data_IF_105262723302
#
_entry.id   IF_105262723302
#
_cell.length_a   1.000
_cell.length_b   1.000
_cell.length_c   1.000
_cell.angle_alpha   90.00
_cell.angle_beta   90.00
_cell.angle_gamma   90.00
#
_symmetry.space_group_name_H-M   'P 1'
#
loop_
_entity.id
_entity.type
_entity.pdbx_description
1 polymer ?
#
# COMPACT_ATOMS: atom_id res chain seq x y z
N UNK A 1 14.38 0.02 -46.54
CA UNK A 1 13.92 1.37 -45.90
C UNK A 1 13.25 0.38 -44.15
N UNK A 2 14.30 1.01 -43.15
CA UNK A 2 13.64 0.21 -41.93
C UNK A 2 12.58 0.79 -41.60
N UNK A 3 10.89 0.72 -41.30
CA UNK A 3 10.49 1.48 -40.82
C UNK A 3 9.95 1.19 -38.99
N UNK A 4 10.46 1.98 -38.08
CA UNK A 4 9.99 1.25 -36.69
C UNK A 4 9.00 2.20 -36.71
N UNK A 5 7.94 1.31 -35.75
CA UNK A 5 6.56 1.63 -35.21
C UNK A 5 6.76 1.56 -33.88
N UNK A 6 6.46 2.53 -33.23
CA UNK A 6 6.54 2.61 -31.82
C UNK A 6 4.59 3.25 -31.41
N UNK A 7 4.36 2.21 -30.75
CA UNK A 7 3.21 2.12 -29.98
C UNK A 7 2.94 2.87 -28.54
N UNK A 8 2.10 4.16 -28.25
CA UNK A 8 1.92 4.81 -27.40
C UNK A 8 0.86 4.42 -26.78
N UNK A 9 -0.02 3.73 -25.58
CA UNK A 9 -1.22 3.93 -24.74
C UNK A 9 -0.98 4.53 -24.04
N UNK A 10 -1.59 5.98 -24.14
CA UNK A 10 -2.09 6.59 -23.36
C UNK A 10 -3.74 6.16 -22.42
N UNK A 11 -3.30 6.46 -21.36
CA UNK A 11 -4.44 5.90 -20.44
C UNK A 11 -5.08 7.13 -19.64
N UNK A 12 -6.55 7.49 -20.25
CA UNK A 12 -7.28 8.64 -19.35
C UNK A 12 -6.92 9.19 -17.94
N UNK A 13 -6.34 10.03 -17.52
CA UNK A 13 -5.98 11.00 -16.00
C UNK A 13 -7.57 11.28 -15.59
N UNK A 14 -8.10 10.72 -14.65
CA UNK A 14 -9.48 11.62 -14.08
C UNK A 14 -9.52 13.05 -13.59
N UNK A 15 -9.95 13.85 -14.12
CA UNK A 15 -9.85 15.66 -13.52
C UNK A 15 -11.72 15.54 -12.74
N UNK A 16 -11.47 15.62 -11.45
CA UNK A 16 -12.56 16.19 -10.64
C UNK A 16 -13.58 16.43 -10.84
N UNK A 17 -14.75 16.33 -10.90
CA UNK A 17 -15.99 17.19 -11.42
C UNK A 17 -17.88 16.09 -10.94
N UNK A 18 -18.65 16.81 -10.26
CA UNK A 18 -19.51 16.07 -9.50
C UNK A 18 -20.48 15.20 -10.72
N UNK A 19 -21.47 14.17 -10.68
CA UNK A 19 -22.22 14.10 -10.32
C UNK A 19 -22.83 13.33 -12.06
N UNK A 20 -23.34 12.31 -11.96
CA UNK A 20 -24.27 11.65 -11.50
C UNK A 20 -24.73 10.16 -12.60
N UNK A 21 -25.28 8.90 -11.79
CA UNK A 21 -25.63 8.06 -12.18
C UNK A 21 -25.22 7.60 -14.01
N UNK A 22 -24.56 6.28 -13.90
CA UNK A 22 -25.40 5.40 -15.43
C UNK A 22 -24.60 3.92 -15.32
N UNK A 23 -25.57 3.06 -15.53
CA UNK A 23 -24.95 1.45 -15.93
C UNK A 23 -23.97 0.97 -16.71
N UNK A 24 -23.56 -0.05 -16.34
CA UNK A 24 -22.53 -0.53 -17.20
C UNK A 24 -23.13 -1.48 -18.57
N UNK A 25 -22.13 -0.33 -19.64
CA UNK A 25 -22.45 -0.88 -21.18
C UNK A 25 -20.76 -1.04 -21.59
N UNK A 26 -20.55 -2.22 -21.80
CA UNK A 26 -19.76 -2.44 -22.74
C UNK A 26 -19.31 -1.61 -24.30
N UNK A 27 -18.13 -0.86 -23.62
CA UNK A 27 -17.27 0.46 -24.86
C UNK A 27 -16.51 -0.06 -25.08
N UNK A 28 -16.27 -0.30 -26.18
CA UNK A 28 -14.55 -0.70 -27.03
C UNK A 28 -14.01 0.25 -26.30
N UNK A 29 -12.17 0.53 -25.88
CA UNK A 29 -11.72 1.96 -25.80
C UNK A 29 -10.64 2.08 -27.33
N UNK A 30 -10.96 3.05 -27.68
CA UNK A 30 -10.55 3.69 -29.27
C UNK A 30 -9.19 4.01 -28.73
N UNK A 31 -8.04 3.05 -29.80
CA UNK A 31 -6.35 3.22 -30.10
C UNK A 31 -6.34 4.49 -30.83
N UNK A 32 -5.14 5.17 -30.39
CA UNK A 32 -4.75 6.07 -31.58
C UNK A 32 -3.35 5.80 -32.29
N UNK A 33 -3.06 5.11 -33.18
CA UNK A 33 -1.88 5.10 -33.91
C UNK A 33 -1.76 6.34 -34.88
N UNK A 34 -0.17 6.75 -34.27
CA UNK A 34 0.82 7.38 -35.30
C UNK A 34 1.94 6.70 -35.67
N UNK A 35 1.88 7.06 -37.22
CA UNK A 35 2.61 6.08 -37.92
C UNK A 35 3.82 8.13 -38.25
N UNK A 36 5.04 7.60 -37.81
CA UNK A 36 5.91 8.73 -38.70
C UNK A 36 6.51 8.11 -39.55
N UNK A 37 6.98 9.13 -40.84
CA UNK A 37 8.06 8.61 -42.08
C UNK A 37 9.14 9.70 -42.03
N UNK A 38 9.89 8.99 -41.81
CA UNK A 38 11.57 9.18 -42.37
C UNK A 38 11.32 9.32 -43.70
N UNK A 39 11.23 10.37 -44.45
CA UNK A 39 11.76 10.52 -45.76
C UNK A 39 13.45 10.61 -45.78
N UNK A 40 13.91 9.70 -46.23
CA UNK A 40 15.74 9.68 -47.27
C UNK A 40 15.23 10.52 -48.38
N UNK A 41 16.02 11.68 -48.26
CA UNK A 41 16.18 12.33 -49.56
C UNK A 41 18.12 11.54 -50.05
N UNK A 42 17.72 11.23 -51.50
CA UNK A 42 18.76 10.62 -52.08
C UNK A 42 19.48 11.96 -52.99
N UNK A 43 20.89 11.91 -53.31
CA UNK A 43 22.15 12.99 -52.90
C UNK A 43 22.08 13.57 -54.38
N UNK A 44 22.06 15.36 -53.33
CA UNK A 44 23.77 15.76 -53.89
C UNK A 44 23.53 17.05 -53.39
N UNK A 45 25.08 18.00 -52.92
CA UNK A 45 25.44 19.17 -52.53
C UNK A 45 25.58 19.46 -51.13
N UNK A 46 26.40 19.89 -50.04
CA UNK A 46 26.56 20.00 -48.63
C UNK A 46 26.38 21.64 -48.58
N UNK A 47 24.79 22.28 -48.40
CA UNK A 47 24.50 23.54 -47.00
C UNK A 47 23.22 22.58 -46.26
N UNK A 48 23.44 23.46 -45.20
CA UNK A 48 22.66 23.06 -43.47
C UNK A 48 21.16 23.42 -44.36
N UNK A 49 20.50 21.77 -44.12
CA UNK A 49 18.94 22.02 -44.04
C UNK A 49 18.59 20.93 -43.06
N UNK A 50 18.19 21.52 -41.74
CA UNK A 50 17.37 20.83 -40.51
C UNK A 50 16.20 20.11 -41.37
N UNK A 51 15.82 18.06 -40.66
CA UNK A 51 14.31 17.51 -41.18
C UNK A 51 13.66 18.17 -41.08
N UNK A 52 13.02 18.90 -41.83
CA UNK A 52 11.22 19.09 -40.96
C UNK A 52 10.82 17.83 -41.39
N UNK A 53 10.09 17.04 -40.19
CA UNK A 53 9.42 16.29 -39.65
C UNK A 53 7.87 16.83 -40.40
N UNK A 54 7.82 15.84 -41.10
CA UNK A 54 5.71 15.92 -41.75
C UNK A 54 5.22 15.03 -40.71
N UNK A 55 3.97 15.70 -39.73
CA UNK A 55 3.11 14.85 -38.65
C UNK A 55 1.87 14.39 -39.47
N UNK A 56 1.45 13.55 -39.94
CA UNK A 56 0.04 12.99 -40.60
C UNK A 56 -0.47 12.34 -39.46
N UNK A 57 -1.78 12.66 -38.88
CA UNK A 57 -2.57 12.52 -38.09
C UNK A 57 -3.39 11.40 -39.30
N UNK A 58 -3.53 10.45 -38.59
CA UNK A 58 -4.67 9.51 -39.26
C UNK A 58 -5.60 8.75 -38.54
N UNK A 59 -6.39 9.84 -38.45
CA UNK A 59 -7.94 9.27 -37.20
C UNK A 59 -8.97 7.90 -38.42
N UNK A 60 -8.69 6.95 -37.77
CA UNK A 60 -9.71 6.38 -37.57
C UNK A 60 -10.91 6.43 -36.63
N UNK A 61 -12.21 7.20 -37.43
CA UNK A 61 -13.37 6.87 -35.94
C UNK A 61 -14.92 6.95 -36.94
N UNK A 62 -15.69 5.76 -36.38
CA UNK A 62 -17.17 6.05 -36.75
C UNK A 62 -17.87 6.91 -35.70
N UNK A 63 -17.93 7.77 -35.95
CA UNK A 63 -19.18 9.04 -35.71
C UNK A 63 -19.43 9.09 -33.83
N UNK A 64 -18.87 10.33 -33.35
CA UNK A 64 -19.42 11.06 -32.63
C UNK A 64 -19.07 12.63 -32.57
N UNK A 65 -20.03 13.55 -32.35
CA UNK A 65 -19.89 15.38 -32.75
C UNK A 65 -19.11 15.99 -33.21
N UNK A 66 -18.39 16.63 -33.39
CA UNK A 66 -17.49 17.44 -34.63
C UNK A 66 -17.23 18.70 -33.65
N UNK A 67 -17.79 18.72 -32.25
CA UNK A 67 -17.29 19.98 -31.32
C UNK A 67 -15.87 18.97 -30.53
N UNK A 68 -15.80 18.04 -30.21
CA UNK A 68 -14.74 17.35 -29.38
C UNK A 68 -13.29 17.64 -30.23
N UNK A 69 -13.51 16.92 -31.51
CA UNK A 69 -12.77 16.53 -32.42
C UNK A 69 -11.45 18.26 -32.14
N UNK A 70 -11.68 19.51 -32.48
CA UNK A 70 -11.51 20.53 -32.53
C UNK A 70 -10.19 20.81 -31.12
N UNK A 71 -11.10 20.36 -30.06
CA UNK A 71 -10.23 20.63 -28.64
C UNK A 71 -8.98 19.29 -28.59
N UNK A 72 -8.92 18.46 -28.92
CA UNK A 72 -8.11 17.14 -28.72
C UNK A 72 -6.77 17.45 -29.80
N UNK A 73 -7.17 17.91 -31.10
CA UNK A 73 -6.57 18.10 -32.42
C UNK A 73 -5.15 19.45 -31.59
N UNK A 74 -6.07 20.36 -30.94
CA UNK A 74 -5.19 21.50 -30.69
C UNK A 74 -4.30 20.93 -29.55
N UNK A 75 -4.95 20.16 -28.57
CA UNK A 75 -3.84 19.28 -27.13
C UNK A 75 -2.84 18.92 -27.47
N UNK A 76 -3.11 18.13 -28.86
CA UNK A 76 -1.82 17.06 -29.00
C UNK A 76 -0.76 18.10 -30.00
N UNK A 77 -0.83 19.17 -30.60
CA UNK A 77 -0.06 20.19 -31.16
C UNK A 77 0.67 20.94 -30.27
N UNK A 78 -0.08 21.31 -28.89
CA UNK A 78 0.77 21.88 -28.09
C UNK A 78 1.95 21.24 -27.03
N UNK A 79 1.67 19.83 -26.94
CA UNK A 79 2.71 19.17 -26.61
C UNK A 79 3.99 18.66 -27.13
N UNK A 80 3.74 18.41 -28.64
CA UNK A 80 4.59 18.71 -29.05
C UNK A 80 6.19 19.71 -29.56
N UNK A 81 5.35 21.06 -28.66
CA UNK A 81 5.99 22.18 -29.12
C UNK A 81 6.65 22.70 -27.78
N UNK A 82 6.51 22.20 -26.87
CA UNK A 82 7.18 22.69 -25.31
C UNK A 82 8.22 21.76 -25.18
N UNK A 83 8.87 20.76 -25.63
CA UNK A 83 9.54 20.13 -24.96
C UNK A 83 11.29 20.52 -25.51
N UNK A 84 12.06 21.36 -24.43
CA UNK A 84 13.32 21.09 -25.14
C UNK A 84 14.20 20.03 -25.22
N UNK A 85 15.21 20.04 -26.80
CA UNK A 85 15.69 19.35 -27.63
C UNK A 85 17.15 18.99 -26.51
N UNK A 86 17.43 18.17 -25.53
CA UNK A 86 18.77 17.65 -25.03
C UNK A 86 19.46 16.72 -26.11
N UNK A 87 20.32 16.35 -26.63
CA UNK A 87 21.14 16.02 -27.58
C UNK A 87 21.54 14.14 -27.06
N UNK A 88 20.75 13.75 -28.22
CA UNK A 88 21.70 11.91 -28.00
C UNK A 88 22.19 11.83 -29.21
N UNK A 89 24.00 11.74 -28.65
CA UNK A 89 24.92 11.06 -29.38
C UNK A 89 24.60 10.01 -30.25
N UNK A 90 24.77 9.34 -31.22
CA UNK A 90 24.46 8.04 -32.00
C UNK A 90 26.13 7.22 -32.67
N UNK A 91 26.54 6.95 -31.89
CA UNK A 91 27.62 6.36 -32.67
C UNK A 91 27.54 4.70 -33.78
N UNK A 92 28.13 4.92 -34.57
CA UNK A 92 27.70 3.80 -35.76
C UNK A 92 28.26 2.64 -35.46
N UNK A 93 27.23 1.54 -36.07
CA UNK A 93 27.62 0.33 -36.11
C UNK A 93 28.40 -0.57 -36.80
N UNK A 94 29.42 -1.02 -36.40
CA UNK A 94 29.86 -2.06 -36.79
C UNK A 94 29.68 -3.31 -37.24
N UNK A 95 30.51 -3.70 -38.67
CA UNK A 95 29.76 -5.04 -39.15
C UNK A 95 30.29 -6.80 -37.93
N UNK A 96 29.22 -7.28 -37.88
CA UNK A 96 29.07 -8.28 -37.82
C UNK A 96 29.91 -9.47 -38.10
N UNK A 97 31.06 -10.37 -37.71
CA UNK A 97 31.63 -11.89 -37.77
C UNK A 97 30.59 -12.98 -37.36
N UNK A 98 30.77 -13.64 -38.12
CA UNK A 98 30.28 -14.84 -38.72
C UNK A 98 30.28 -15.78 -37.31
N UNK A 99 29.20 -16.71 -36.88
CA UNK A 99 29.35 -17.42 -35.62
C UNK A 99 29.27 -18.87 -36.19
N UNK A 100 29.87 -19.60 -35.29
CA UNK A 100 29.79 -21.25 -35.53
C UNK A 100 29.33 -21.73 -34.51
N UNK A 101 28.57 -22.96 -34.76
CA UNK A 101 27.25 -23.65 -33.76
C UNK A 101 28.06 -24.28 -32.63
N UNK A 102 27.94 -24.30 -31.58
CA UNK A 102 28.01 -24.74 -30.39
C UNK A 102 26.87 -25.28 -29.88
N UNK A 103 27.31 -27.41 -29.73
CA UNK A 103 26.68 -28.21 -29.41
C UNK A 103 25.85 -27.77 -27.83
N UNK A 104 24.30 -27.71 -27.98
CA UNK A 104 23.56 -27.20 -26.25
C UNK A 104 23.85 -29.08 -25.55
N UNK A 105 24.28 -29.38 -24.46
CA UNK A 105 24.37 -30.03 -23.53
C UNK A 105 23.68 -29.12 -22.46
N UNK A 106 22.85 -30.10 -21.93
CA UNK A 106 22.08 -29.61 -20.43
C UNK A 106 22.69 -30.02 -19.36
N UNK A 107 22.81 -29.02 -18.47
CA UNK A 107 23.52 -29.51 -16.72
C UNK A 107 22.43 -29.48 -16.12
N UNK A 108 22.62 -31.20 -15.38
CA UNK A 108 21.34 -31.34 -14.39
C UNK A 108 21.65 -30.54 -13.01
N UNK A 109 20.61 -29.72 -12.43
CA UNK A 109 21.09 -29.09 -11.27
C UNK A 109 21.19 -29.96 -9.69
N UNK A 110 22.08 -29.51 -9.22
CA UNK A 110 22.24 -30.68 -7.73
C UNK A 110 21.24 -30.01 -6.83
N UNK A 111 20.55 -30.79 -6.27
CA UNK A 111 19.75 -30.45 -4.88
C UNK A 111 20.78 -29.59 -3.68
N UNK A 112 19.97 -28.69 -3.57
CA UNK A 112 20.50 -27.62 -2.23
C UNK A 112 20.05 -28.19 -0.55
N UNK A 113 20.70 -28.13 -0.13
CA UNK A 113 20.87 -29.37 1.14
C UNK A 113 19.94 -28.23 1.99
N UNK A 114 19.41 -28.66 3.21
CA UNK A 114 17.92 -27.77 4.02
C UNK A 114 18.94 -27.00 5.54
N UNK A 115 19.99 -26.27 5.35
CA UNK A 115 21.03 -25.74 6.34
C UNK A 115 21.27 -24.41 5.93
N UNK A 116 20.86 -23.34 4.71
CA UNK A 116 20.53 -22.32 4.67
C UNK A 116 19.59 -21.50 5.22
N UNK A 117 18.74 -21.57 6.17
CA UNK A 117 17.86 -20.79 6.72
C UNK A 117 18.30 -19.84 7.63
N UNK A 118 19.35 -20.85 8.43
CA UNK A 118 20.16 -20.43 9.78
C UNK A 118 21.03 -19.33 9.72
N UNK A 119 21.63 -19.05 8.50
CA UNK A 119 22.39 -17.81 7.99
C UNK A 119 22.34 -16.86 6.95
N UNK A 120 20.71 -16.98 6.50
CA UNK A 120 20.12 -15.81 6.08
C UNK A 120 19.75 -14.95 6.90
N UNK A 121 18.89 -15.26 8.01
CA UNK A 121 18.42 -14.32 9.45
C UNK A 121 19.34 -13.66 10.28
N UNK A 122 20.95 -14.48 10.21
CA UNK A 122 21.78 -13.81 11.02
C UNK A 122 22.46 -12.27 10.44
N UNK A 123 22.34 -12.85 8.87
CA UNK A 123 22.87 -11.63 7.85
C UNK A 123 21.92 -10.62 7.89
N UNK A 124 21.12 -10.70 7.77
CA UNK A 124 20.21 -9.48 8.24
C UNK A 124 19.87 -9.09 9.13
N UNK A 125 19.56 -9.26 10.25
CA UNK A 125 20.20 -9.03 11.55
C UNK A 125 22.00 -8.10 11.60
N UNK A 126 22.92 -8.64 11.23
CA UNK A 126 24.21 -7.83 10.88
C UNK A 126 24.36 -6.73 10.13
N UNK A 127 23.17 -6.44 8.60
CA UNK A 127 23.59 -5.20 7.71
C UNK A 127 22.74 -4.56 8.08
N UNK A 128 21.45 -5.01 8.91
CA UNK A 128 20.24 -3.84 9.79
C UNK A 128 21.21 -2.98 10.67
N UNK A 129 22.74 -2.87 10.97
CA UNK A 129 23.06 -2.52 12.55
C UNK A 129 23.56 -1.29 11.79
N UNK A 130 23.68 -1.35 10.92
CA UNK A 130 24.89 0.19 10.05
C UNK A 130 24.08 1.13 9.33
N UNK A 131 22.61 1.20 9.33
CA UNK A 131 21.89 2.39 9.04
C UNK A 131 20.58 2.29 10.83
N UNK A 132 21.41 2.67 11.74
CA UNK A 132 20.86 2.52 12.94
C UNK A 132 20.11 3.91 12.59
N UNK A 133 17.90 4.18 11.73
CA UNK A 133 17.79 5.46 11.95
C UNK A 133 17.09 5.58 13.54
N UNK A 134 17.59 6.29 13.80
CA UNK A 134 17.91 6.70 15.91
C UNK A 134 16.52 6.96 15.74
N UNK A 135 16.01 6.04 17.03
CA UNK A 135 14.95 6.18 16.82
C UNK A 135 14.06 7.41 17.62
N UNK A 136 12.69 7.48 17.36
CA UNK A 136 12.13 8.92 17.47
C UNK A 136 11.98 8.86 18.97
N UNK A 137 12.03 10.54 19.54
CA UNK A 137 11.57 10.62 20.63
C UNK A 137 9.65 10.66 20.28
N UNK A 138 9.47 9.55 21.47
CA UNK A 138 7.86 9.47 21.34
C UNK A 138 7.04 9.96 22.63
N UNK A 139 7.03 12.04 21.96
CA UNK A 139 6.10 12.56 22.90
C UNK A 139 4.75 12.15 22.60
N UNK A 140 4.00 12.08 23.78
CA UNK A 140 2.23 11.78 23.25
C UNK A 140 1.40 12.82 22.84
N UNK A 141 1.47 13.13 21.66
CA UNK A 141 0.34 14.58 20.91
C UNK A 141 -0.88 13.58 20.77
N UNK A 142 -1.63 12.73 20.58
CA UNK A 142 -2.65 11.63 20.59
C UNK A 142 -2.99 11.14 22.12
N UNK A 143 -2.85 11.37 23.35
CA UNK A 143 -2.58 10.14 24.24
C UNK A 143 -4.29 9.12 24.23
N UNK A 144 -4.12 8.08 24.36
CA UNK A 144 -5.44 7.45 25.13
C UNK A 144 -5.93 7.24 26.25
N UNK A 145 -6.74 8.56 26.28
CA UNK A 145 -7.39 8.61 27.41
C UNK A 145 -8.89 8.08 27.68
N UNK A 146 -9.73 8.09 28.56
CA UNK A 146 -10.78 7.39 28.90
C UNK A 146 -11.93 7.97 28.12
N UNK A 147 -12.14 9.41 27.52
CA UNK A 147 -12.74 10.04 26.56
C UNK A 147 -12.37 9.14 25.05
N UNK A 148 -11.43 8.59 25.07
CA UNK A 148 -10.85 7.71 23.15
C UNK A 148 -12.01 6.69 23.27
N UNK A 149 -12.25 6.73 22.12
CA UNK A 149 -13.31 5.39 21.47
C UNK A 149 -12.26 4.98 20.27
N UNK A 150 -11.72 3.60 20.88
CA UNK A 150 -11.18 3.14 19.56
C UNK A 150 -11.85 1.79 19.02
N UNK A 151 -11.44 2.53 17.79
CA UNK A 151 -11.75 1.01 16.94
C UNK A 151 -10.63 -0.06 16.87
N UNK A 152 -10.71 -1.29 17.20
CA UNK A 152 -9.42 -2.45 16.68
C UNK A 152 -10.22 -3.48 16.01
N UNK A 153 -9.58 -3.79 14.62
CA UNK A 153 -10.22 -4.29 13.69
C UNK A 153 -9.21 -5.53 13.80
N UNK A 154 -9.69 -6.97 13.74
CA UNK A 154 -9.26 -7.94 14.14
C UNK A 154 -8.23 -7.80 15.24
N UNK A 155 -9.62 -8.23 16.39
CA UNK A 155 -8.87 -8.30 18.18
C UNK A 155 -9.14 -9.73 18.51
N UNK A 156 -9.66 -10.90 17.60
CA UNK A 156 -9.86 -11.79 18.25
C UNK A 156 -8.59 -12.60 19.29
N UNK A 157 -7.01 -12.54 18.22
CA UNK A 157 -6.40 -13.31 19.23
C UNK A 157 -5.02 -11.92 19.10
N UNK A 158 -3.91 -12.88 19.54
CA UNK A 158 -2.60 -12.57 19.02
C UNK A 158 -2.10 -11.22 19.56
N UNK A 159 -1.53 -10.08 18.80
CA UNK A 159 -1.47 -8.85 19.06
C UNK A 159 -2.80 -7.66 19.10
N UNK A 160 -3.88 -8.27 18.02
CA UNK A 160 -5.22 -7.91 18.19
C UNK A 160 -5.64 -8.10 19.92
N UNK A 161 -5.89 -8.58 20.28
CA UNK A 161 -6.74 -9.34 21.93
C UNK A 161 -5.20 -8.45 22.72
N UNK A 162 -4.12 -8.30 22.50
CA UNK A 162 -3.37 -7.35 23.73
C UNK A 162 -3.63 -6.09 23.31
N UNK A 163 -4.00 -5.20 22.40
CA UNK A 163 -4.06 -4.45 21.80
C UNK A 163 -5.39 -4.01 22.72
N UNK A 164 -6.56 -4.44 23.08
CA UNK A 164 -8.20 -4.67 23.20
C UNK A 164 -7.54 -4.63 24.94
N UNK A 165 -6.64 -5.60 25.50
CA UNK A 165 -6.38 -5.83 27.06
C UNK A 165 -5.85 -4.15 27.47
N UNK A 166 -4.77 -3.82 26.69
CA UNK A 166 -3.38 -2.79 27.26
C UNK A 166 -5.26 -1.58 27.22
N UNK A 167 -5.30 -1.06 26.09
CA UNK A 167 -6.22 0.07 25.97
C UNK A 167 -7.52 0.14 26.53
N UNK A 168 -8.22 -0.97 26.67
CA UNK A 168 -9.08 -1.15 28.11
C UNK A 168 -8.83 -0.57 29.25
N UNK A 169 -7.49 -1.44 29.23
CA UNK A 169 -7.05 -0.97 30.55
C UNK A 169 -6.31 0.52 31.04
N UNK A 170 -6.29 1.28 30.08
CA UNK A 170 -6.35 2.74 30.48
C UNK A 170 -7.73 3.57 30.35
N UNK A 171 -8.59 2.54 29.68
CA UNK A 171 -10.20 3.46 31.00
C UNK A 171 -10.62 3.68 29.48
N UNK A 172 -10.41 3.68 27.85
CA UNK A 172 -10.77 3.94 27.01
C UNK A 172 -12.14 3.11 26.57
N UNK A 173 -12.97 3.48 25.54
CA UNK A 173 -14.08 2.61 25.07
C UNK A 173 -13.49 2.04 24.17
N UNK A 174 -13.38 0.65 23.59
CA UNK A 174 -12.61 -0.16 22.66
C UNK A 174 -14.05 -1.00 22.24
N UNK A 175 -13.93 -0.89 20.78
CA UNK A 175 -14.79 -1.88 20.02
C UNK A 175 -13.79 -2.77 19.06
N UNK A 176 -14.05 -4.18 19.41
CA UNK A 176 -12.90 -4.88 19.34
C UNK A 176 -14.03 -5.66 18.27
N UNK A 177 -13.47 -6.06 17.21
CA UNK A 177 -13.79 -6.63 15.83
C UNK A 177 -13.05 -7.82 15.65
N UNK A 178 -14.01 -8.97 15.41
CA UNK A 178 -13.80 -10.29 15.31
C UNK A 178 -14.54 -10.92 13.85
N UNK A 179 -13.87 -11.95 13.17
CA UNK A 179 -14.33 -12.43 12.28
C UNK A 179 -15.50 -13.17 11.84
N UNK A 180 -15.50 -14.41 12.81
CA UNK A 180 -16.50 -15.24 13.08
C UNK A 180 -17.07 -15.50 14.36
N UNK A 181 -16.79 -16.24 15.15
CA UNK A 181 -17.42 -16.16 16.58
C UNK A 181 -15.98 -15.55 17.29
N UNK A 182 -16.98 -14.43 18.55
CA UNK A 182 -15.30 -13.88 19.66
C UNK A 182 -14.43 -15.49 20.03
N UNK A 183 -13.73 -15.53 20.47
CA UNK A 183 -12.48 -16.35 20.84
C UNK A 183 -13.21 -16.38 21.98
N UNK A 184 -12.56 -17.29 23.50
CA UNK A 184 -12.36 -17.56 24.78
C UNK A 184 -11.80 -15.99 25.17
N UNK A 185 -10.21 -15.50 24.80
CA UNK A 185 -9.91 -14.95 25.28
C UNK A 185 -10.63 -13.50 24.88
N UNK A 186 -11.19 -12.95 23.65
CA UNK A 186 -12.04 -12.07 23.64
C UNK A 186 -12.79 -11.63 24.20
N UNK A 187 -14.32 -12.64 24.46
CA UNK A 187 -15.55 -13.24 25.18
C UNK A 187 -15.12 -12.69 26.71
N UNK A 188 -13.23 -13.11 27.42
CA UNK A 188 -12.68 -12.49 28.69
C UNK A 188 -12.84 -10.84 28.86
N UNK A 189 -12.23 -10.40 27.96
CA UNK A 189 -12.00 -9.16 27.55
C UNK A 189 -13.07 -8.00 27.53
N UNK A 190 -14.62 -8.85 27.07
CA UNK A 190 -15.24 -8.01 26.72
C UNK A 190 -15.73 -7.55 28.19
N UNK A 191 -16.57 -6.17 28.50
CA UNK A 191 -17.00 -5.32 29.54
C UNK A 191 -17.42 -3.84 29.37
N UNK A 192 -17.78 -3.56 30.33
CA UNK A 192 -18.13 -1.95 30.35
C UNK A 192 -17.69 -1.32 29.39
N UNK A 193 -16.19 -1.09 28.79
CA UNK A 193 -15.01 -1.06 28.30
C UNK A 193 -14.75 -1.39 27.31
N UNK A 194 -16.07 -2.62 26.78
CA UNK A 194 -14.61 -3.52 25.65
C UNK A 194 -16.45 -4.12 24.80
N UNK A 195 -16.69 -3.17 23.58
CA UNK A 195 -17.76 -3.67 22.53
C UNK A 195 -17.02 -4.91 21.56
N UNK A 196 -17.95 -5.67 21.42
CA UNK A 196 -17.55 -6.64 20.07
C UNK A 196 -18.37 -6.78 19.12
N UNK A 197 -17.63 -6.53 18.10
CA UNK A 197 -18.64 -6.36 16.64
C UNK A 197 -17.70 -7.38 15.33
N UNK A 198 -18.85 -8.28 15.15
CA UNK A 198 -18.48 -9.35 14.09
C UNK A 198 -17.92 -8.15 12.49
N UNK A 199 -16.84 -8.38 12.39
CA UNK A 199 -16.28 -7.63 10.52
C UNK A 199 -15.66 -8.48 10.29
N UNK A 200 -15.58 -8.79 9.19
CA UNK A 200 -14.80 -9.57 7.78
C UNK A 200 -14.15 -8.46 7.15
N UNK A 201 -12.59 -8.28 7.06
CA UNK A 201 -12.05 -7.37 6.39
C UNK A 201 -11.84 -8.01 4.86
N UNK A 202 -12.40 -9.23 4.53
CA UNK A 202 -11.99 -10.00 2.93
C UNK A 202 -13.45 -9.78 2.63
N UNK A 203 -14.50 -9.07 3.48
CA UNK A 203 -15.84 -8.98 2.35
C UNK A 203 -16.35 -7.65 3.23
N UNK A 204 -16.30 -6.98 1.81
CA UNK A 204 -17.29 -5.57 1.86
C UNK A 204 -18.73 -5.19 2.19
N UNK A 205 -19.03 -6.06 2.58
CA UNK A 205 -20.42 -6.18 3.16
C UNK A 205 -20.78 -6.35 4.32
N UNK A 206 -19.32 -7.62 5.49
CA UNK A 206 -19.50 -7.56 6.89
C UNK A 206 -19.01 -5.97 6.92
N UNK A 207 -17.72 -5.30 6.30
CA UNK A 207 -17.08 -4.02 7.23
C UNK A 207 -18.41 -3.16 7.04
N UNK A 208 -19.14 -3.09 5.98
CA UNK A 208 -20.31 -1.86 5.85
C UNK A 208 -21.27 -2.49 7.25
N UNK A 209 -21.61 -3.47 7.38
CA UNK A 209 -22.81 -4.11 8.25
C UNK A 209 -21.88 -3.54 9.95
N UNK A 210 -20.67 -4.16 10.03
CA UNK A 210 -19.99 -3.80 11.29
C UNK A 210 -20.30 -2.02 11.46
N UNK A 211 -19.49 -1.43 10.45
CA UNK A 211 -19.68 0.53 11.02
C UNK A 211 -21.49 0.40 11.06
N UNK A 212 -22.06 0.33 10.39
CA UNK A 212 -24.18 0.87 10.49
C UNK A 212 -24.13 -0.20 12.10
N UNK A 213 -23.78 -1.48 12.27
CA UNK A 213 -23.52 -1.11 14.18
C UNK A 213 -23.64 -0.73 14.86
N UNK A 214 -22.31 0.29 14.52
CA UNK A 214 -21.78 1.15 15.88
C UNK A 214 -22.40 2.66 15.79
N UNK A 215 -23.07 2.73 14.26
CA UNK A 215 -23.65 4.16 14.11
C UNK A 215 -24.37 4.44 15.07
N UNK A 216 -24.36 5.86 15.89
CA UNK A 216 -25.19 6.05 16.78
C UNK A 216 -24.68 5.27 18.36
N UNK A 217 -24.26 4.37 18.30
CA UNK A 217 -23.48 3.93 19.66
C UNK A 217 -22.25 4.15 20.24
N UNK A 218 -21.00 5.05 19.11
CA UNK A 218 -20.17 5.08 19.00
C UNK A 218 -20.79 7.30 19.84
N UNK A 219 -20.12 7.19 21.43
CA UNK A 219 -19.78 8.14 22.02
C UNK A 219 -19.72 9.87 21.44
N UNK A 220 -18.37 10.19 20.81
CA UNK A 220 -17.84 11.51 20.45
C UNK A 220 -17.89 11.23 19.07
N UNK A 221 -17.60 10.11 18.07
CA UNK A 221 -17.08 9.33 16.86
C UNK A 221 -15.85 8.82 17.42
N UNK A 222 -15.03 7.95 16.53
CA UNK A 222 -13.74 7.43 16.66
C UNK A 222 -12.68 8.01 17.04
N UNK A 223 -12.21 8.33 17.60
CA UNK A 223 -10.64 8.74 17.91
C UNK A 223 -10.04 7.94 17.43
N UNK A 224 -9.63 7.25 17.49
CA UNK A 224 -8.37 5.94 16.87
C UNK A 224 -9.21 4.73 16.23
N UNK A 225 -8.49 4.63 15.09
CA UNK A 225 -8.55 2.95 14.29
C UNK A 225 -7.06 2.29 14.64
N UNK A 226 -7.45 0.96 14.65
CA UNK A 226 -5.83 0.42 14.92
C UNK A 226 -6.22 -1.00 13.76
N UNK A 227 -6.52 -0.75 12.50
CA UNK A 227 -6.43 -1.64 11.72
C UNK A 227 -5.09 -3.52 11.76
N UNK A 228 -5.70 -3.85 12.74
CA UNK A 228 -4.60 -5.35 12.83
C UNK A 228 -4.66 -6.28 12.03
N UNK A 229 -5.88 -6.42 11.65
CA UNK A 229 -6.14 -7.51 10.75
C UNK A 229 -5.40 -8.06 9.73
N UNK A 230 -4.91 -9.52 9.64
CA UNK A 230 -4.11 -9.67 8.32
C UNK A 230 -3.71 -11.19 8.88
N UNK A 231 -3.16 -11.79 7.14
CA UNK A 231 -2.98 -13.13 7.35
C UNK A 231 -1.66 -13.24 6.92
N UNK A 232 -1.00 -14.67 7.39
CA UNK A 232 0.49 -14.43 6.43
C UNK A 232 -0.04 -15.42 4.95
N UNK A 233 -0.72 -16.05 4.71
CA UNK A 233 -1.16 -16.51 4.17
C UNK A 233 -2.56 -17.14 3.81
N UNK A 234 -2.84 -17.79 2.48
CA UNK A 234 -4.39 -18.60 2.15
C UNK A 234 -4.70 -19.16 3.61
N UNK A 235 -5.88 -19.47 3.84
CA UNK A 235 -6.38 -20.43 5.00
C UNK A 235 -5.78 -21.63 4.85
N UNK A 236 -5.46 -22.71 3.90
CA UNK A 236 -4.91 -23.89 3.44
C UNK A 236 -4.12 -24.14 2.75
N UNK A 237 -3.02 -23.34 2.83
CA UNK A 237 -2.10 -23.41 2.24
C UNK A 237 -0.36 -23.04 2.99
N UNK A 238 0.52 -23.67 2.62
CA UNK A 238 1.81 -22.99 3.49
C UNK A 238 2.40 -21.74 3.00
N UNK A 239 2.65 -21.07 3.69
CA UNK A 239 3.32 -19.60 3.31
C UNK A 239 4.60 -19.67 1.87
N UNK A 240 4.28 -19.31 0.47
CA UNK A 240 5.15 -19.01 -0.65
C UNK A 240 6.35 -18.94 -0.44
N UNK A 241 7.30 -19.83 -0.08
CA UNK A 241 8.95 -19.43 -0.19
C UNK A 241 9.29 -19.82 -1.43
N UNK A 242 9.05 -20.46 -2.50
CA UNK A 242 9.12 -20.64 -3.59
C UNK A 242 8.54 -20.16 -4.92
N UNK A 243 9.23 -19.37 -5.61
CA UNK A 243 8.66 -18.20 -6.59
C UNK A 243 7.74 -19.18 -7.46
N UNK A 244 8.23 -20.46 -8.07
CA UNK A 244 7.95 -21.53 -8.62
C UNK A 244 6.83 -21.83 -8.27
N UNK A 245 5.82 -21.81 -7.26
CA UNK A 245 4.92 -22.87 -6.61
C UNK A 245 3.67 -21.53 -6.32
N UNK A 246 4.21 -19.95 -6.51
CA UNK A 246 3.21 -18.86 -6.12
C UNK A 246 2.26 -19.54 -6.58
N UNK A 247 0.80 -19.25 -6.22
CA UNK A 247 -0.51 -19.86 -6.86
C UNK A 247 -1.20 -18.00 -7.00
N UNK A 248 -1.67 -17.57 -8.04
CA UNK A 248 -2.39 -16.53 -8.30
C UNK A 248 -3.70 -16.30 -6.95
N UNK A 249 -4.48 -17.66 -6.49
CA UNK A 249 -5.73 -17.25 -5.86
C UNK A 249 -5.36 -16.82 -4.37
N UNK A 250 -4.26 -17.70 -4.11
CA UNK A 250 -3.26 -17.01 -2.69
C UNK A 250 -2.89 -15.98 -2.33
N UNK A 251 -2.38 -15.31 -3.53
CA UNK A 251 -1.77 -13.91 -3.45
C UNK A 251 -2.98 -12.80 -3.86
N UNK A 252 -3.91 -13.30 -4.15
CA UNK A 252 -5.62 -12.41 -3.96
C UNK A 252 -5.97 -12.49 -2.79
N UNK A 253 -5.80 -13.50 -2.50
CA UNK A 253 -6.77 -13.91 -0.48
C UNK A 253 -6.05 -13.38 0.15
N UNK A 254 -4.52 -13.03 0.21
CA UNK A 254 -3.90 -12.17 1.05
C UNK A 254 -3.52 -10.57 0.57
N UNK A 255 -3.51 -10.24 -0.60
CA UNK A 255 -4.09 -9.21 -0.80
C UNK A 255 -5.14 -8.35 -0.63
N UNK A 256 -6.33 -9.11 -0.79
CA UNK A 256 -8.03 -8.75 -0.22
C UNK A 256 -7.89 -8.55 1.01
N UNK A 257 -7.36 -9.02 1.51
CA UNK A 257 -7.18 -8.94 3.39
C UNK A 257 -6.53 -7.58 3.87
N UNK A 258 -5.12 -8.28 4.00
CA UNK A 258 -3.84 -7.29 4.23
C UNK A 258 -3.57 -5.75 3.70
N UNK A 259 -4.17 -5.72 2.12
CA UNK A 259 -4.02 -4.40 1.55
C UNK A 259 -4.97 -3.74 1.51
N UNK A 260 -6.69 -4.44 0.70
CA UNK A 260 -7.51 -4.34 0.65
C UNK A 260 -8.19 -3.67 2.07
N UNK A 261 -8.50 -4.39 2.67
CA UNK A 261 -9.24 -4.57 3.80
C UNK A 261 -9.00 -3.32 4.66
N UNK A 262 -7.74 -2.90 4.61
CA UNK A 262 -7.40 -1.52 5.33
C UNK A 262 -8.30 0.09 5.35
N UNK A 263 -8.17 -0.05 3.73
CA UNK A 263 -8.94 0.69 2.43
C UNK A 263 -10.64 0.61 2.74
N UNK A 264 -11.13 -0.49 2.94
CA UNK A 264 -12.23 -0.77 3.07
C UNK A 264 -12.75 -0.10 4.49
N UNK A 265 -12.21 -0.44 5.45
CA UNK A 265 -11.72 -0.19 6.82
C UNK A 265 -12.19 1.33 7.05
N UNK A 266 -11.68 2.07 5.95
CA UNK A 266 -11.46 3.53 6.14
C UNK A 266 -12.59 4.18 5.33
N UNK A 267 -13.09 3.52 4.15
CA UNK A 267 -14.00 4.23 3.78
C UNK A 267 -15.63 3.56 4.60
N UNK A 268 -15.99 2.86 5.50
CA UNK A 268 -17.03 1.97 5.95
C UNK A 268 -16.73 3.09 7.47
N UNK A 269 -15.95 3.24 7.77
CA UNK A 269 -15.94 3.78 9.29
C UNK A 269 -14.70 5.39 9.66
N UNK A 270 -14.19 5.73 8.29
CA UNK A 270 -14.40 6.80 8.12
C UNK A 270 -15.35 8.39 8.61
N UNK A 271 -16.68 7.67 7.93
CA UNK A 271 -17.40 8.83 8.28
C UNK A 271 -17.73 8.55 9.65
N UNK A 272 -17.85 7.96 10.64
CA UNK A 272 -18.02 7.54 12.03
C UNK A 272 -16.93 8.28 13.01
N UNK A 273 -15.53 8.50 12.53
CA UNK A 273 -14.52 9.36 13.27
C UNK A 273 -15.06 10.62 13.79
N UNK A 274 -14.72 10.69 14.90
CA UNK A 274 -14.56 12.33 15.60
C UNK A 274 -13.70 13.42 14.94
N UNK A 275 -14.75 14.42 15.28
CA UNK A 275 -14.59 15.86 14.42
C UNK A 275 -13.46 15.98 15.12
N UNK A 276 -12.73 17.16 14.29
CA UNK A 276 -11.64 18.03 14.63
C UNK A 276 -12.34 19.28 15.63
N UNK A 277 -11.33 18.79 16.92
CA UNK A 277 -11.46 19.95 17.84
C UNK A 277 -10.86 21.35 17.35
N UNK A 278 -11.80 22.53 17.58
CA UNK A 278 -10.86 23.87 17.66
C UNK A 278 -9.54 23.65 18.04
N UNK A 279 -8.43 24.72 17.42
CA UNK A 279 -7.48 24.53 17.67
C UNK A 279 -7.33 25.37 18.77
N UNK A 280 -6.52 25.62 20.04
CA UNK A 280 -6.75 25.90 21.23
C UNK A 280 -7.48 25.22 22.67
N UNK A 281 -8.22 24.54 22.38
CA UNK A 281 -9.06 23.57 23.48
C UNK A 281 -8.34 22.44 24.31
N UNK A 282 -6.92 22.54 23.74
CA UNK A 282 -5.91 21.54 24.03
C UNK A 282 -4.66 21.71 24.45
N UNK A 283 -3.16 20.46 24.95
CA UNK A 283 -2.43 21.25 25.07
C UNK A 283 -1.41 21.84 23.99
N UNK A 284 -0.63 22.67 24.04
CA UNK A 284 0.48 23.07 23.11
C UNK A 284 0.52 21.54 22.31
N UNK A 285 0.48 21.72 20.90
CA UNK A 285 1.22 20.43 19.99
C UNK A 285 0.40 19.39 20.18
N UNK A 286 -0.95 19.34 20.86
CA UNK A 286 -1.68 18.34 21.14
C UNK A 286 -2.31 18.11 19.61
N UNK A 287 -2.59 16.48 19.23
CA UNK A 287 -3.40 16.31 17.57
C UNK A 287 -4.63 16.59 17.82
N UNK A 288 -5.52 17.59 17.37
CA UNK A 288 -7.23 17.77 17.47
C UNK A 288 -7.70 16.52 16.13
N UNK A 289 -7.02 16.14 16.02
CA UNK A 289 -7.16 14.95 15.04
C UNK A 289 -7.16 13.40 15.34
N UNK A 290 -8.38 12.59 14.74
CA UNK A 290 -8.35 11.25 14.80
C UNK A 290 -7.25 10.47 14.46
N UNK A 291 -6.40 9.49 14.95
CA UNK A 291 -5.44 8.78 14.39
C UNK A 291 -5.87 7.46 13.69
N UNK A 292 -5.52 6.96 12.70
CA UNK A 292 -5.78 5.60 11.91
C UNK A 292 -4.11 4.99 11.91
N UNK A 293 -4.49 3.58 12.34
CA UNK A 293 -2.71 2.97 12.73
C UNK A 293 -3.20 1.53 12.01
N UNK A 294 -2.24 1.17 10.95
CA UNK A 294 -2.11 0.04 10.32
C UNK A 294 -1.14 -0.76 11.09
N UNK A 295 -1.57 -1.75 11.29
CA UNK A 295 -0.21 -2.71 11.75
C UNK A 295 0.16 -3.53 10.59
N UNK A 296 1.69 -2.82 9.54
CA UNK A 296 1.77 -3.71 8.99
C UNK A 296 3.05 -4.44 8.99
N UNK A 297 4.42 -4.89 7.87
CA UNK A 297 5.11 -5.57 8.45
C UNK A 297 6.73 -5.27 7.99
N UNK A 298 7.74 -4.96 8.58
CA UNK A 298 9.02 -4.39 7.76
C UNK A 298 9.28 -5.51 6.43
N UNK A 299 8.77 -6.93 6.50
CA UNK A 299 8.98 -7.63 5.22
C UNK A 299 8.68 -6.80 3.93
N UNK A 300 7.30 -6.12 4.03
CA UNK A 300 6.97 -5.25 3.18
C UNK A 300 7.80 -4.02 2.16
N UNK A 301 8.83 -3.80 3.80
CA UNK A 301 9.63 -2.51 3.00
C UNK A 301 10.65 -3.30 1.53
N UNK A 302 10.69 -2.80 0.41
CA UNK A 302 10.91 -2.99 -0.80
C UNK A 302 12.94 -2.76 -0.65
N UNK A 303 12.90 -1.73 0.12
CA UNK A 303 14.26 -0.91 0.47
C UNK A 303 14.98 -2.50 1.57
N UNK A 304 14.50 -2.86 2.76
CA UNK A 304 14.97 -4.31 3.32
C UNK A 304 14.74 -5.33 2.96
N UNK A 305 14.37 -5.60 1.88
CA UNK A 305 13.81 -7.09 1.50
C UNK A 305 15.42 -7.48 0.76
N UNK A 306 16.16 -7.74 2.04
CA UNK A 306 17.31 -8.73 1.15
C UNK A 306 16.65 -10.42 1.44
N UNK A 307 15.97 -11.04 1.24
CA UNK A 307 15.59 -12.50 1.40
C UNK A 307 14.78 -12.64 0.50
N UNK A 308 13.97 -12.23 0.00
CA UNK A 308 13.14 -12.63 -0.96
C UNK A 308 12.04 -13.38 -0.70
N UNK A 309 10.84 -14.60 -1.31
CA UNK A 309 10.55 -15.39 -0.91
C UNK A 309 8.97 -14.61 0.00
N UNK A 310 7.80 -15.54 0.17
CA UNK A 310 6.73 -14.95 1.07
C UNK A 310 5.84 -13.61 0.47
N UNK A 311 5.51 -14.33 -1.26
CA UNK A 311 5.66 -12.97 -2.44
C UNK A 311 4.39 -12.43 -2.46
N UNK A 312 2.86 -13.30 -1.49
CA UNK A 312 2.09 -12.61 -1.12
C UNK A 312 1.84 -11.75 -0.56
N UNK A 313 2.73 -12.28 1.23
CA UNK A 313 2.68 -11.88 2.03
C UNK A 313 2.83 -10.25 1.86
N UNK A 314 4.80 -10.34 1.49
CA UNK A 314 5.48 -9.16 1.01
C UNK A 314 4.62 -8.05 -0.11
N UNK A 315 4.52 -8.49 -1.05
CA UNK A 315 3.39 -7.92 -2.11
C UNK A 315 1.91 -7.55 -0.79
N UNK A 316 1.38 -7.56 -0.50
CA UNK A 316 0.30 -7.10 0.62
C UNK A 316 0.76 -6.03 1.33
N UNK A 317 2.01 -6.41 2.11
CA UNK A 317 2.31 -5.31 3.21
C UNK A 317 2.67 -4.10 2.00
N UNK A 318 3.44 -4.23 1.38
CA UNK A 318 4.05 -2.97 0.73
C UNK A 318 2.82 -2.33 -0.03
N UNK A 319 2.01 -2.83 -0.42
CA UNK A 319 1.04 -2.10 -0.84
C UNK A 319 0.02 -1.76 0.48
N UNK A 320 -0.02 -2.58 1.07
CA UNK A 320 -0.94 -1.71 2.55
C UNK A 320 -0.09 -0.39 2.76
N UNK A 321 1.27 -0.54 2.58
CA UNK A 321 2.40 0.36 3.31
C UNK A 321 1.54 2.06 2.20
N UNK A 322 1.61 1.93 0.93
CA UNK A 322 1.24 2.36 -0.18
C UNK A 322 -0.15 2.72 -0.14
N UNK A 323 -1.25 2.47 0.53
CA UNK A 323 -2.31 2.71 0.45
C UNK A 323 -2.58 3.56 1.90
N UNK A 324 -2.05 2.94 2.74
CA UNK A 324 -2.00 3.82 4.02
C UNK A 324 -0.89 5.23 3.78
N UNK A 325 0.09 5.32 2.53
CA UNK A 325 0.57 6.88 1.96
C UNK A 325 -0.55 7.72 1.38
N UNK A 326 -1.13 7.41 0.54
CA UNK A 326 -2.36 7.41 0.17
C UNK A 326 -3.22 8.47 0.54
N UNK A 327 -3.94 7.71 1.97
CA UNK A 327 -4.76 8.05 2.96
C UNK A 327 -4.20 8.96 3.57
N UNK A 328 -3.30 8.89 3.96
CA UNK A 328 -2.57 10.01 4.62
C UNK A 328 -2.87 11.64 4.16
N UNK A 329 -2.84 11.40 3.10
CA UNK A 329 -2.69 12.71 1.87
C UNK A 329 -3.95 12.99 1.79
N UNK A 330 -5.40 12.01 1.55
CA UNK A 330 -6.22 12.02 1.02
C UNK A 330 -7.41 12.55 2.53
N UNK A 331 -6.80 12.04 3.64
CA UNK A 331 -7.39 12.38 4.79
C UNK A 331 -7.00 13.34 5.47
N UNK A 332 -5.77 14.28 5.30
CA UNK A 332 -4.74 14.87 5.53
C UNK A 332 -5.28 15.75 6.73
N UNK A 333 -6.81 16.59 6.87
CA UNK A 333 -7.78 17.52 7.24
C UNK A 333 -9.03 16.73 8.25
N UNK A 334 -8.61 15.45 8.38
CA UNK A 334 -9.63 14.46 8.79
C UNK A 334 -9.04 13.42 9.96
N UNK A 335 -7.76 12.76 9.48
CA UNK A 335 -7.38 11.97 10.26
C UNK A 335 -5.58 11.99 9.80
N UNK A 336 -5.16 11.68 11.07
CA UNK A 336 -3.28 11.44 10.57
C UNK A 336 -3.38 10.18 10.81
N UNK A 337 -2.09 9.49 10.53
CA UNK A 337 -1.82 8.27 9.93
C UNK A 337 -0.25 7.69 10.20
N UNK A 338 -0.17 6.55 10.87
CA UNK A 338 0.86 5.52 11.34
C UNK A 338 0.60 4.59 10.67
N UNK A 339 1.94 4.10 10.06
CA UNK A 339 2.32 2.31 9.71
C UNK A 339 3.03 1.83 11.13
N UNK A 340 2.86 0.73 11.59
CA UNK A 340 3.53 0.16 12.51
C UNK A 340 3.93 -1.23 12.17
N UNK A 341 5.57 -1.67 12.53
CA UNK A 341 5.62 -3.04 12.22
C UNK A 341 5.88 -3.32 14.24
N UNK A 342 5.02 -4.43 14.57
CA UNK A 342 4.62 -5.21 15.56
C UNK A 342 6.56 -6.16 16.02
N UNK A 343 7.33 -5.92 15.34
CA UNK A 343 8.34 -6.82 15.15
C UNK A 343 8.14 -7.91 15.25
N UNK A 344 9.04 -9.07 15.12
CA UNK A 344 8.70 -10.78 15.32
C UNK A 344 8.39 -11.00 16.09
N UNK A 345 6.85 -11.07 16.88
CA UNK A 345 5.96 -11.18 18.04
C UNK A 345 5.89 -12.54 17.75
N UNK A 346 5.87 -13.48 19.20
CA UNK A 346 5.45 -14.75 19.43
C UNK A 346 3.69 -15.04 19.97
N UNK A 347 3.22 -15.08 18.83
CA UNK A 347 1.83 -15.44 17.85
C UNK A 347 1.89 -16.59 17.10
N UNK A 348 0.30 -17.38 17.29
CA UNK A 348 0.12 -18.42 16.13
C UNK A 348 0.74 -18.30 14.96
N UNK A 349 0.68 -16.71 14.31
CA UNK A 349 0.67 -16.08 12.98
C UNK A 349 2.34 -16.69 12.63
N UNK A 350 3.22 -16.77 14.05
CA UNK A 350 4.81 -17.02 14.19
C UNK A 350 4.76 -18.33 14.16
N UNK A 351 4.01 -19.25 14.77
CA UNK A 351 4.36 -20.13 15.47
C UNK A 351 4.82 -20.12 16.66
N UNK A 352 4.33 -19.22 17.51
CA UNK A 352 4.96 -18.74 18.51
C UNK A 352 6.48 -18.93 18.23
N UNK A 353 7.50 -18.19 17.65
CA UNK A 353 9.28 -18.46 16.94
C UNK A 353 9.70 -17.23 16.87
N UNK A 354 8.83 -16.12 17.58
CA UNK A 354 9.13 -14.74 17.77
C UNK A 354 10.44 -14.66 18.65
N UNK A 355 10.75 -13.20 18.43
CA UNK A 355 11.80 -12.48 19.49
C UNK A 355 11.00 -11.87 20.41
N UNK A 356 9.54 -11.52 20.31
CA UNK A 356 9.32 -10.45 21.21
C UNK A 356 7.57 -10.75 21.77
N UNK A 357 7.22 -10.59 23.05
CA UNK A 357 5.90 -10.98 23.77
C UNK A 357 5.17 -9.94 23.34
N UNK A 358 3.74 -10.86 23.28
CA UNK A 358 2.25 -9.58 22.46
C UNK A 358 2.59 -8.26 23.52
N UNK A 359 2.52 -8.30 25.28
CA UNK A 359 2.52 -7.24 25.73
C UNK A 359 4.10 -5.97 25.57
N UNK A 360 4.85 -6.61 25.16
CA UNK A 360 6.15 -5.49 24.92
C UNK A 360 5.85 -4.75 23.86
N UNK A 361 5.83 -5.71 22.18
CA UNK A 361 5.01 -5.11 20.88
C UNK A 361 4.22 -4.29 21.26
N UNK A 362 2.95 -4.81 21.88
CA UNK A 362 1.61 -3.77 22.27
C UNK A 362 2.10 -2.26 22.81
N UNK A 363 2.84 -2.56 23.68
CA UNK A 363 3.35 -1.38 24.70
C UNK A 363 4.23 -0.26 23.85
N UNK A 364 4.72 -0.79 23.17
CA UNK A 364 5.88 0.17 21.86
C UNK A 364 4.86 0.64 21.02
N UNK A 365 3.89 -0.22 20.19
CA UNK A 365 2.68 -0.15 19.34
C UNK A 365 1.80 1.39 19.85
N UNK A 366 1.48 0.92 21.10
CA UNK A 366 0.69 2.32 21.89
C UNK A 366 1.33 3.68 21.69
N UNK A 367 2.78 3.63 22.34
CA UNK A 367 3.31 4.92 22.49
C UNK A 367 3.59 5.15 21.18
N UNK A 368 4.02 4.49 20.12
CA UNK A 368 3.97 5.10 18.45
C UNK A 368 2.64 5.75 18.19
N UNK A 369 1.29 5.39 18.51
CA UNK A 369 0.28 5.49 18.02
C UNK A 369 0.12 7.09 18.88
N UNK A 370 0.51 6.80 20.25
CA UNK A 370 0.42 8.38 21.34
C UNK A 370 0.70 10.02 20.85
N UNK A 371 2.00 9.25 20.24
CA UNK A 371 3.29 10.28 19.77
C UNK A 371 2.71 10.55 18.01
N UNK A 372 1.65 9.92 17.15
CA UNK A 372 1.40 10.78 16.10
C UNK A 372 0.68 11.55 16.30
N UNK A 373 0.71 12.65 15.25
CA UNK A 373 -0.12 13.90 15.67
C UNK A 373 0.20 14.94 14.43
N UNK A 374 0.12 16.22 14.44
CA UNK A 374 0.48 17.50 13.61
C UNK A 374 1.82 17.55 13.37
N UNK A 375 2.52 17.02 14.00
CA UNK A 375 4.02 17.25 13.83
C UNK A 375 4.85 15.72 13.34
N UNK A 376 4.11 14.81 13.35
CA UNK A 376 4.01 13.59 13.02
C UNK A 376 3.54 12.51 11.79
N UNK A 377 2.54 13.38 10.88
CA UNK A 377 1.22 12.97 10.38
C UNK A 377 1.10 11.71 9.85
N UNK A 378 2.18 11.49 9.21
CA UNK A 378 2.48 10.26 8.70
C UNK A 378 4.17 9.79 8.63
N UNK A 379 4.09 8.17 9.18
CA UNK A 379 5.77 8.07 9.55
C UNK A 379 5.38 6.34 9.64
N UNK A 380 6.31 5.41 9.10
CA UNK A 380 6.39 4.08 9.20
C UNK A 380 7.80 3.94 10.34
N UNK A 381 6.86 3.32 11.25
CA UNK A 381 7.64 2.88 12.62
C UNK A 381 7.90 1.44 13.21
N UNK A 382 8.92 1.12 14.08
CA UNK A 382 8.97 -0.34 14.36
C UNK A 382 7.93 -0.08 16.22
N UNK A 383 7.72 -1.38 16.92
CA UNK A 383 7.41 -0.80 18.11
C UNK A 383 8.39 -0.13 19.36
N UNK A 384 9.62 -0.25 18.66
CA UNK A 384 10.80 0.68 19.26
C UNK A 384 10.61 1.89 19.13
N UNK A 385 10.07 2.71 17.85
CA UNK A 385 9.74 3.75 17.48
C UNK A 385 11.24 3.83 16.18
N UNK A 386 12.02 2.65 15.74
CA UNK A 386 12.43 2.70 14.87
C UNK A 386 12.11 3.40 13.54
N UNK A 387 12.41 4.00 12.80
CA UNK A 387 11.83 4.26 11.36
C UNK A 387 12.36 3.30 10.48
N UNK A 388 10.94 2.43 9.29
CA UNK A 388 11.49 1.68 8.59
C UNK A 388 11.37 2.27 7.08
N UNK A 389 11.96 2.35 6.09
CA UNK A 389 12.49 2.72 5.07
C UNK A 389 11.40 1.71 4.23
N UNK A 390 10.45 2.22 2.91
CA UNK A 390 9.39 2.19 2.43
C UNK A 390 9.95 0.70 1.28
#
# INVERSE_FOLDING_TARGET
HQVSIFLFCVSPFWIRGRCTTFQPALAELPVALVLVRAAGAAHSSPKRQKPVAQLAVVTVGHMASGATMARWVAMCIFIATVLPARSFVASPIGVAPKLRPISLSTPRHPAIPHSGARNVLRAAASRSLELRMEAEEQKPLTPLTKDSEVLIVGASRGIGLELVKQIAAKGCHVIATYRNEPTEGLRKAANKHVTLIQCDVGDVQSVQEAANAIKGKVRSGITHVIHNAGVLQSADEDPDQDWSLVKQHEMMDVYRVNAVGPLLVVQAFGPLLAKPTPKGQGRPGACSLPIIAVVSSKVGSVTDNASGGMYAYRASKSAANHIAKCLSIDMADQAKMVLLHPGYVRTDMTDHMGFIDPPESVKGMISAIEATGEETPFRWVDYKAELIPF
#
